data_IF_935301718452
#
_entry.id   IF_935301718452
#
_cell.length_a   1.000
_cell.length_b   1.000
_cell.length_c   1.000
_cell.angle_alpha   90.00
_cell.angle_beta   90.00
_cell.angle_gamma   90.00
#
_symmetry.space_group_name_H-M   'P 1'
#
loop_
_entity.id
_entity.type
_entity.pdbx_description
1 polymer ?
#
# COMPACT_ATOMS: atom_id res chain seq x y z
N UNK A 1 -4.44 18.95 -20.08
CA UNK A 1 -4.19 17.10 -20.00
C UNK A 1 -2.79 17.64 -18.96
N UNK A 2 -2.32 16.63 -17.92
CA UNK A 2 -1.25 16.83 -17.46
C UNK A 2 -0.36 15.64 -18.16
N UNK A 3 1.02 16.13 -18.68
CA UNK A 3 2.12 15.24 -19.20
C UNK A 3 2.74 14.73 -18.26
N UNK A 4 2.46 13.35 -17.70
CA UNK A 4 3.59 12.84 -16.87
C UNK A 4 4.36 11.67 -17.43
N UNK A 5 5.45 11.90 -17.06
CA UNK A 5 6.45 10.20 -17.42
C UNK A 5 6.78 9.95 -16.35
N UNK A 6 5.98 8.62 -16.04
CA UNK A 6 6.98 7.86 -15.42
C UNK A 6 8.06 7.04 -15.84
N UNK A 7 8.95 6.76 -15.03
CA UNK A 7 9.84 5.84 -14.99
C UNK A 7 10.16 5.06 -13.72
N UNK A 8 10.06 4.00 -13.51
CA UNK A 8 9.71 2.79 -13.05
C UNK A 8 10.79 1.85 -13.17
N UNK A 9 12.50 1.51 -12.40
CA UNK A 9 13.13 0.78 -12.78
C UNK A 9 14.28 0.69 -11.93
N UNK A 10 15.34 -0.26 -12.16
CA UNK A 10 16.22 -0.75 -10.80
C UNK A 10 16.85 0.70 -10.62
N UNK A 11 16.63 1.42 -9.11
CA UNK A 11 17.15 2.49 -8.85
C UNK A 11 18.58 3.09 -9.22
N UNK A 12 19.31 1.69 -8.89
CA UNK A 12 21.08 1.89 -9.58
C UNK A 12 20.96 2.20 -11.34
N UNK A 13 20.16 1.92 -11.36
CA UNK A 13 20.36 2.12 -13.32
C UNK A 13 19.73 3.82 -13.23
N UNK A 14 18.71 4.04 -13.17
CA UNK A 14 17.80 5.30 -12.86
C UNK A 14 19.54 6.49 -12.23
N UNK A 15 19.81 5.77 -11.36
CA UNK A 15 20.55 6.75 -10.62
C UNK A 15 22.33 7.38 -11.38
N UNK A 16 22.53 6.00 -12.24
CA UNK A 16 23.83 6.08 -13.53
C UNK A 16 23.01 7.19 -14.61
N UNK A 17 21.80 6.99 -14.98
CA UNK A 17 21.41 7.60 -15.90
C UNK A 17 21.23 9.55 -15.81
N UNK A 18 20.93 9.52 -14.23
CA UNK A 18 21.30 10.74 -13.62
C UNK A 18 22.49 11.38 -13.90
N UNK A 19 23.59 10.69 -12.98
CA UNK A 19 24.82 10.68 -12.65
C UNK A 19 24.82 10.64 -11.40
N UNK A 20 25.68 10.07 -10.87
CA UNK A 20 25.82 9.94 -9.54
C UNK A 20 26.65 10.97 -8.31
N UNK A 21 27.91 12.06 -9.32
CA UNK A 21 28.30 12.58 -8.80
C UNK A 21 28.30 13.52 -9.31
N UNK A 22 29.21 15.16 -8.95
CA UNK A 22 28.52 16.24 -9.51
C UNK A 22 29.24 16.17 -10.75
N UNK A 23 30.42 15.50 -11.08
CA UNK A 23 31.47 15.23 -12.98
C UNK A 23 30.42 14.38 -13.24
N UNK A 24 29.80 13.70 -13.05
CA UNK A 24 28.82 12.63 -13.71
C UNK A 24 27.47 13.00 -14.13
N UNK A 25 26.79 14.15 -13.68
CA UNK A 25 25.46 14.85 -13.90
C UNK A 25 25.59 15.27 -15.55
N UNK A 26 24.27 15.03 -16.00
CA UNK A 26 24.13 15.81 -17.12
C UNK A 26 23.81 16.57 -16.56
N UNK A 27 22.85 17.57 -15.71
CA UNK A 27 22.53 18.99 -15.83
C UNK A 27 23.04 19.36 -14.47
N UNK A 28 22.87 20.42 -14.00
CA UNK A 28 23.22 20.72 -13.02
C UNK A 28 23.08 20.13 -11.29
N UNK A 29 23.00 19.50 -10.26
CA UNK A 29 21.81 19.30 -8.93
C UNK A 29 21.51 17.63 -9.24
N UNK A 30 21.89 16.90 -10.52
CA UNK A 30 20.63 15.74 -10.56
C UNK A 30 21.80 14.65 -9.82
N UNK A 31 22.94 15.04 -9.58
CA UNK A 31 23.09 14.06 -8.65
C UNK A 31 22.41 14.06 -6.99
N UNK A 32 21.99 14.91 -6.75
CA UNK A 32 21.09 15.05 -5.70
C UNK A 32 20.07 13.83 -5.94
N UNK A 33 19.45 13.97 -6.55
CA UNK A 33 18.46 12.97 -6.89
C UNK A 33 18.76 11.31 -6.89
N UNK A 34 19.67 11.35 -7.63
CA UNK A 34 20.54 10.18 -7.74
C UNK A 34 20.63 9.72 -6.37
N UNK A 35 21.19 10.43 -5.11
CA UNK A 35 21.38 10.24 -3.72
C UNK A 35 19.86 9.75 -3.41
N UNK A 36 18.71 10.55 -3.78
CA UNK A 36 17.60 10.16 -2.88
C UNK A 36 17.02 8.35 -3.72
N UNK A 37 17.43 8.58 -4.47
CA UNK A 37 16.40 6.92 -5.06
C UNK A 37 17.28 5.99 -4.28
N UNK A 38 15.82 5.57 -3.17
CA UNK A 38 16.27 4.18 -2.15
C UNK A 38 14.52 3.91 -1.72
N UNK A 39 15.16 2.44 -1.73
CA UNK A 39 13.75 1.72 -2.02
C UNK A 39 13.22 1.52 -3.19
N UNK A 40 11.76 1.25 -2.71
CA UNK A 40 10.63 0.89 -3.51
C UNK A 40 10.10 2.53 -4.41
N UNK A 41 10.95 3.27 -5.05
CA UNK A 41 10.38 4.86 -5.77
C UNK A 41 10.99 4.49 -7.26
N UNK A 42 10.61 5.35 -7.83
CA UNK A 42 10.81 6.12 -9.65
C UNK A 42 10.75 7.36 -9.64
N UNK A 43 10.94 7.72 -10.71
CA UNK A 43 10.70 9.14 -11.10
C UNK A 43 9.85 9.54 -12.10
N UNK A 44 9.23 10.61 -11.82
CA UNK A 44 8.23 11.44 -12.67
C UNK A 44 8.71 12.93 -13.15
N UNK A 45 8.91 12.93 -14.60
CA UNK A 45 9.20 14.36 -15.02
C UNK A 45 7.80 14.75 -15.55
N UNK A 46 7.58 15.96 -15.03
CA UNK A 46 6.43 16.33 -15.80
C UNK A 46 6.72 18.34 -15.71
N UNK A 47 5.79 19.43 -16.44
CA UNK A 47 5.84 20.54 -16.74
C UNK A 47 5.07 21.16 -15.60
N UNK A 48 4.13 20.06 -14.54
CA UNK A 48 2.90 21.01 -13.04
C UNK A 48 3.94 21.15 -12.47
N UNK A 49 3.35 22.11 -12.13
CA UNK A 49 3.97 22.93 -10.71
C UNK A 49 3.61 21.50 -9.39
N UNK A 50 4.57 21.69 -8.50
CA UNK A 50 4.84 20.57 -7.09
C UNK A 50 3.30 20.70 -6.80
N UNK A 51 2.31 21.95 -6.69
CA UNK A 51 0.91 21.76 -5.88
C UNK A 51 0.02 21.15 -6.68
N UNK A 52 -0.14 21.12 -7.92
CA UNK A 52 -1.04 20.74 -8.91
C UNK A 52 -0.62 19.03 -9.19
N UNK A 53 1.12 18.46 -8.60
CA UNK A 53 1.38 17.21 -8.96
C UNK A 53 0.78 16.74 -7.64
N UNK A 54 0.80 17.10 -6.58
CA UNK A 54 0.51 16.49 -5.04
C UNK A 54 -0.86 16.68 -4.76
N UNK A 55 -1.64 17.49 -5.43
CA UNK A 55 -3.50 18.05 -6.00
C UNK A 55 -4.25 16.71 -6.76
N UNK A 56 -3.14 16.56 -8.00
CA UNK A 56 -3.91 15.26 -8.48
C UNK A 56 -3.28 13.88 -7.67
N UNK A 57 -2.65 13.66 -7.28
CA UNK A 57 -2.47 12.25 -6.35
C UNK A 57 -3.12 12.28 -5.36
N UNK A 58 -3.10 12.75 -4.64
CA UNK A 58 -3.63 12.90 -3.05
C UNK A 58 -5.67 12.71 -3.79
N UNK A 59 -6.32 13.02 -4.70
CA UNK A 59 -7.49 12.46 -4.98
C UNK A 59 -7.49 11.56 -5.46
N UNK A 60 -6.58 10.99 -6.30
CA UNK A 60 -6.42 9.23 -6.74
C UNK A 60 -5.52 8.53 -6.07
N UNK A 61 -5.93 8.19 -4.70
CA UNK A 61 -5.71 6.69 -3.87
C UNK A 61 -6.81 5.90 -4.53
N UNK A 62 -6.18 4.71 -4.88
CA UNK A 62 -6.71 3.11 -5.05
C UNK A 62 -6.65 2.17 -3.44
N UNK A 63 -7.76 1.92 -2.82
CA UNK A 63 -7.52 1.07 -1.96
C UNK A 63 -6.78 -0.20 -2.29
N UNK A 64 -5.61 -0.53 -1.78
CA UNK A 64 -4.73 -1.91 -2.66
C UNK A 64 -5.14 -2.92 -1.16
N UNK A 65 -5.36 -4.21 -0.94
CA UNK A 65 -4.98 -5.04 -0.56
C UNK A 65 -3.90 -5.28 0.36
N UNK A 66 -3.53 -5.38 1.70
CA UNK A 66 -2.42 -5.54 2.39
C UNK A 66 -1.72 -6.63 2.15
N UNK A 67 -0.40 -6.70 2.01
CA UNK A 67 0.36 -8.03 1.64
C UNK A 67 1.17 -7.91 2.91
N UNK A 68 1.50 -9.51 3.20
CA UNK A 68 2.07 -10.26 4.43
C UNK A 68 3.89 -9.56 4.38
N UNK A 69 3.83 -8.90 5.85
CA UNK A 69 4.91 -8.20 6.04
C UNK A 69 4.81 -6.11 5.74
N UNK A 70 3.97 -5.97 5.43
CA UNK A 70 3.47 -4.52 5.34
C UNK A 70 2.67 -4.20 6.54
N UNK A 71 3.10 -3.10 6.78
CA UNK A 71 2.70 -2.23 8.50
C UNK A 71 1.56 -1.77 8.42
N UNK A 72 0.78 -1.89 9.25
CA UNK A 72 -0.75 -1.58 9.36
C UNK A 72 -0.58 -0.32 9.82
N UNK A 73 -1.22 0.56 9.36
CA UNK A 73 -1.46 1.99 9.35
C UNK A 73 -2.58 2.25 10.70
N UNK A 74 -3.44 1.17 10.99
CA UNK A 74 -4.22 1.73 12.19
C UNK A 74 -4.54 0.22 12.62
N UNK A 75 -5.45 -0.04 13.86
CA UNK A 75 -5.68 -1.31 14.23
C UNK A 75 -7.20 -1.57 13.95
N UNK A 76 -7.25 -2.79 13.30
CA UNK A 76 -8.22 -4.01 12.62
C UNK A 76 -9.21 -4.68 13.74
N UNK A 77 -10.36 -3.96 14.21
CA UNK A 77 -11.00 -5.24 15.29
C UNK A 77 -12.54 -5.07 14.54
N UNK A 78 -12.76 -6.33 14.32
CA UNK A 78 -13.81 -6.88 14.46
C UNK A 78 -14.92 -7.42 15.48
N UNK A 79 -15.61 -7.00 15.34
CA UNK A 79 -17.48 -6.52 16.33
C UNK A 79 -17.39 -8.15 16.31
N UNK A 80 -17.96 -9.04 16.95
CA UNK A 80 -19.03 -10.65 17.32
C UNK A 80 -19.91 -10.12 16.77
N UNK A 81 -20.40 -10.72 15.99
CA UNK A 81 -22.05 -11.18 15.16
C UNK A 81 -22.08 -12.20 14.37
N UNK A 82 -23.26 -11.89 12.96
CA UNK A 82 -22.99 -12.66 12.12
C UNK A 82 -22.49 -11.80 10.80
N UNK A 83 -22.12 -12.37 9.84
CA UNK A 83 -20.91 -12.29 8.51
C UNK A 83 -21.88 -12.43 7.46
N UNK A 84 -22.86 -11.89 7.39
CA UNK A 84 -23.33 -12.43 5.87
C UNK A 84 -22.74 -12.02 4.50
N UNK A 85 -22.06 -11.48 4.66
CA UNK A 85 -21.02 -10.81 3.57
C UNK A 85 -20.20 -11.81 3.15
N UNK A 86 -20.26 -12.55 3.85
CA UNK A 86 -19.44 -14.50 3.36
C UNK A 86 -20.33 -15.32 3.22
N UNK A 87 -19.65 -15.98 2.32
CA UNK A 87 -20.89 -17.73 1.95
C UNK A 87 -20.13 -18.57 2.59
N UNK A 88 -21.32 -19.66 2.74
CA UNK A 88 -20.88 -20.38 4.11
C UNK A 88 -19.55 -21.15 3.87
N UNK A 89 -19.40 -21.42 2.54
CA UNK A 89 -18.43 -22.32 2.07
C UNK A 89 -16.99 -21.94 2.16
N UNK A 90 -16.56 -20.67 2.75
CA UNK A 90 -15.44 -19.97 3.12
C UNK A 90 -15.31 -19.74 4.50
N UNK A 91 -15.83 -20.86 5.55
CA UNK A 91 -16.24 -20.71 7.37
C UNK A 91 -15.01 -21.06 7.71
N UNK A 92 -14.46 -22.59 7.05
CA UNK A 92 -13.32 -23.66 7.40
C UNK A 92 -12.00 -22.62 7.26
N UNK A 93 -12.11 -22.08 6.09
CA UNK A 93 -11.08 -21.28 5.76
C UNK A 93 -10.64 -20.17 6.71
N UNK A 94 -12.05 -19.39 7.10
CA UNK A 94 -11.70 -18.08 8.11
C UNK A 94 -11.30 -18.42 9.20
N UNK A 95 -12.02 -19.49 9.52
CA UNK A 95 -11.33 -20.92 10.95
C UNK A 95 -9.86 -21.41 11.00
N UNK A 96 -9.50 -21.33 9.60
CA UNK A 96 -7.87 -22.05 9.61
C UNK A 96 -7.48 -20.24 10.03
N UNK A 97 -7.90 -19.26 9.38
CA UNK A 97 -6.82 -18.24 9.33
C UNK A 97 -6.88 -17.58 10.87
N UNK A 98 -7.88 -18.40 11.94
CA UNK A 98 -7.58 -18.08 12.92
C UNK A 98 -8.90 -17.08 13.68
N UNK A 99 -9.76 -16.75 12.87
CA UNK A 99 -10.75 -16.06 13.22
C UNK A 99 -11.60 -16.66 13.62
N UNK A 100 -11.94 -16.62 14.95
CA UNK A 100 -13.08 -17.29 15.95
C UNK A 100 -14.74 -17.53 15.69
N UNK A 101 -14.80 -18.57 14.05
CA UNK A 101 -15.54 -18.44 13.54
C UNK A 101 -16.82 -19.71 13.69
N UNK A 102 -17.90 -19.70 12.94
CA UNK A 102 -18.94 -20.87 12.98
C UNK A 102 -20.17 -20.57 12.25
N UNK A 103 -20.47 -21.80 11.64
CA UNK A 103 -21.85 -21.38 11.32
C UNK A 103 -23.19 -21.00 12.14
N UNK A 104 -23.98 -19.79 12.00
CA UNK A 104 -24.81 -20.45 12.52
C UNK A 104 -26.27 -20.29 11.21
N UNK A 105 -26.98 -21.08 11.12
CA UNK A 105 -28.19 -21.15 10.16
C UNK A 105 -27.54 -21.06 8.74
N UNK A 106 -26.19 -21.70 8.10
CA UNK A 106 -25.32 -21.20 7.08
C UNK A 106 -25.17 -20.26 6.86
N UNK A 107 -24.90 -19.50 8.28
CA UNK A 107 -23.95 -17.83 7.66
C UNK A 107 -22.76 -17.76 8.95
N UNK A 108 -22.15 -17.93 8.06
CA UNK A 108 -20.71 -17.32 9.61
C UNK A 108 -20.87 -16.35 10.72
N UNK A 109 -20.73 -16.72 11.48
CA UNK A 109 -21.18 -15.86 12.74
C UNK A 109 -19.35 -16.18 13.40
N UNK A 110 -19.24 -14.64 13.54
CA UNK A 110 -17.87 -14.58 14.82
C UNK A 110 -18.38 -14.45 16.15
N UNK A 111 -17.27 -15.52 16.84
CA UNK A 111 -18.66 -15.82 17.95
C UNK A 111 -17.85 -14.97 19.43
N UNK A 112 -16.33 -13.99 19.05
CA UNK A 112 -16.18 -13.03 19.96
C UNK A 112 -15.77 -12.03 19.31
N UNK A 113 -15.34 -10.85 20.13
CA UNK A 113 -14.61 -9.33 18.85
C UNK A 113 -13.15 -10.39 19.15
N UNK A 114 -12.77 -9.98 17.54
CA UNK A 114 -11.26 -10.54 16.87
C UNK A 114 -10.60 -9.18 16.84
N UNK A 115 -9.24 -8.66 17.09
CA UNK A 115 -8.42 -8.03 16.72
C UNK A 115 -7.56 -8.69 15.48
N UNK A 116 -8.07 -8.01 13.97
CA UNK A 116 -7.12 -8.56 13.21
C UNK A 116 -5.48 -8.38 13.06
N UNK A 117 -5.73 -7.05 13.35
CA UNK A 117 -4.02 -6.25 13.47
C UNK A 117 -3.79 -5.43 14.39
N UNK A 118 -2.62 -4.88 14.88
CA UNK A 118 -2.46 -3.33 15.87
C UNK A 118 -1.60 -2.83 14.84
N UNK A 119 -2.11 -1.28 14.95
CA UNK A 119 -1.42 0.12 14.54
C UNK A 119 0.32 -0.38 14.85
N UNK A 120 1.19 -0.40 13.56
CA UNK A 120 2.37 -0.30 13.81
C UNK A 120 3.17 -1.58 13.65
N UNK A 121 2.25 -2.83 13.51
CA UNK A 121 3.01 -3.70 13.58
C UNK A 121 2.62 -4.49 11.98
N UNK A 122 3.46 -5.49 11.93
CA UNK A 122 3.75 -5.81 10.27
C UNK A 122 2.63 -7.30 10.22
N UNK A 123 2.53 -7.28 9.03
CA UNK A 123 1.03 -8.08 8.94
C UNK A 123 1.86 -9.40 8.64
N UNK A 124 1.24 -10.29 8.92
CA UNK A 124 1.07 -12.07 8.80
C UNK A 124 0.09 -12.65 7.89
N UNK A 125 0.78 -13.34 6.65
CA UNK A 125 0.03 -13.88 5.63
C UNK A 125 -1.47 -13.99 5.74
N UNK A 126 -1.79 -14.74 7.17
CA UNK A 126 -2.66 -14.94 7.35
C UNK A 126 -3.76 -13.26 7.64
N UNK A 127 -3.23 -12.07 8.41
CA UNK A 127 -3.81 -11.03 8.40
C UNK A 127 -4.22 -10.10 7.07
N UNK A 128 -3.09 -10.53 6.67
CA UNK A 128 -3.51 -9.55 4.97
C UNK A 128 -4.17 -10.47 4.19
N UNK A 129 -4.95 -11.99 4.22
CA UNK A 129 -5.58 -12.67 3.76
C UNK A 129 -7.03 -11.93 4.17
N UNK A 130 -7.48 -12.20 5.33
CA UNK A 130 -8.68 -11.73 5.75
C UNK A 130 -9.19 -10.31 5.47
N UNK A 131 -7.83 -9.39 5.46
CA UNK A 131 -7.79 -7.93 5.15
C UNK A 131 -8.37 -8.01 3.83
N UNK A 132 -8.06 -9.00 2.59
CA UNK A 132 -8.34 -8.69 1.12
C UNK A 132 -9.62 -9.02 1.12
N UNK A 133 -10.30 -10.02 1.58
CA UNK A 133 -12.01 -9.75 1.78
C UNK A 133 -12.82 -8.63 1.94
N UNK A 134 -14.07 -8.43 1.92
CA UNK A 134 -14.97 -6.99 2.19
C UNK A 134 -14.48 -6.41 3.31
N UNK A 135 -14.00 -6.47 4.06
CA UNK A 135 -13.22 -6.17 5.76
C UNK A 135 -12.19 -4.54 4.81
N UNK A 136 -11.49 -4.54 4.00
CA UNK A 136 -10.27 -3.85 3.41
C UNK A 136 -10.75 -2.43 3.21
N UNK A 137 -11.34 -1.90 3.45
CA UNK A 137 -12.00 -0.05 3.16
C UNK A 137 -10.64 0.81 3.43
N UNK A 138 -10.25 0.65 5.13
CA UNK A 138 -9.21 1.38 5.12
C UNK A 138 -7.66 1.19 5.93
N UNK A 139 -6.93 0.32 5.88
CA UNK A 139 -6.20 -0.38 6.28
C UNK A 139 -4.90 -0.18 5.47
N UNK A 140 -4.71 0.59 4.77
CA UNK A 140 -3.40 0.66 3.94
C UNK A 140 -3.58 2.25 3.58
N UNK A 141 -2.69 3.67 4.07
CA UNK A 141 -2.29 4.73 3.40
C UNK A 141 -1.18 5.08 3.38
N UNK A 142 -0.44 3.76 2.40
CA UNK A 142 0.88 3.86 1.84
C UNK A 142 0.44 3.54 0.43
N UNK A 143 0.84 4.47 -0.39
CA UNK A 143 1.97 4.35 -2.11
C UNK A 143 1.73 5.90 -2.42
N UNK A 144 2.46 7.12 -1.73
CA UNK A 144 3.58 8.01 -2.91
C UNK A 144 4.63 8.22 -1.89
N UNK A 145 5.27 7.44 -1.83
CA UNK A 145 6.56 7.16 -1.46
C UNK A 145 7.77 7.22 -2.78
N UNK A 146 7.58 8.23 -3.48
CA UNK A 146 8.32 8.57 -4.78
C UNK A 146 8.96 9.95 -4.70
N UNK A 147 9.99 10.49 -5.30
CA UNK A 147 10.29 11.99 -5.43
C UNK A 147 9.78 12.03 -6.42
N UNK A 148 9.44 13.60 -6.28
CA UNK A 148 9.03 14.59 -7.42
C UNK A 148 9.83 15.10 -7.76
N UNK A 149 10.41 15.25 -9.11
CA UNK A 149 11.32 16.16 -9.82
C UNK A 149 10.29 17.18 -11.06
N UNK A 150 10.17 18.26 -10.46
CA UNK A 150 9.78 19.17 -11.24
C UNK A 150 11.25 19.69 -12.11
N UNK A 151 11.32 19.73 -13.15
CA UNK A 151 12.37 20.12 -13.89
C UNK A 151 11.66 21.44 -14.79
#
# INVERSE_FOLDING_TARGET
>A
MYDFRFFLGKNKVMALALGRTPEEEIQENLHKISQRLVGQCGLLFTNASKDEVMKYFENRRYPVPPHAGDVASETVELKKGLLPQFSHAIEPHLRKLGMPTRLERGVPELMQDFVVCEEGRQLTPSQASILVRPFALHVLNNLLRGIFISV
#
